data_IF_267455108193
#
_entry.id   IF_267455108193
#
_cell.length_a   1.000
_cell.length_b   1.000
_cell.length_c   1.000
_cell.angle_alpha   90.00
_cell.angle_beta   90.00
_cell.angle_gamma   90.00
#
_symmetry.space_group_name_H-M   'P 1'
#
loop_
_entity.id
_entity.type
_entity.pdbx_description
1 polymer ?
#
# COMPACT_ATOMS: atom_id res chain seq x y z
N UNK A 1 -13.87 -2.10 -12.60
CA UNK A 1 -12.54 -2.11 -11.25
C UNK A 1 -12.57 -0.54 -10.90
N UNK A 2 -12.76 0.14 -11.42
CA UNK A 2 -12.11 1.92 -11.38
C UNK A 2 -13.70 2.36 -10.25
N UNK A 3 -15.07 2.39 -11.01
CA UNK A 3 -16.11 2.30 -9.86
C UNK A 3 -15.77 1.64 -8.64
N UNK A 4 -15.21 0.86 -8.58
CA UNK A 4 -15.16 0.16 -6.61
C UNK A 4 -14.02 0.67 -6.32
N UNK A 5 -12.98 1.87 -7.03
CA UNK A 5 -11.96 2.20 -6.40
C UNK A 5 -12.65 3.33 -6.01
N UNK A 6 -13.07 4.00 -6.82
CA UNK A 6 -14.19 5.38 -6.84
C UNK A 6 -14.96 5.25 -4.93
N UNK A 7 -15.72 3.99 -5.09
CA UNK A 7 -16.38 3.96 -3.96
C UNK A 7 -15.37 3.94 -3.02
N UNK A 8 -14.38 2.70 -3.03
CA UNK A 8 -13.43 2.91 -1.87
C UNK A 8 -12.98 4.30 -1.40
N UNK A 9 -12.50 5.39 -2.41
CA UNK A 9 -12.00 6.72 -1.76
C UNK A 9 -12.48 7.13 -1.63
N UNK A 10 -14.36 6.58 -1.59
CA UNK A 10 -15.63 7.85 -0.95
C UNK A 10 -15.62 7.37 0.36
N UNK A 11 -15.35 6.62 0.85
CA UNK A 11 -15.48 5.49 2.34
C UNK A 11 -14.04 6.23 2.92
N UNK A 12 -13.13 6.11 2.40
CA UNK A 12 -11.38 6.82 2.47
C UNK A 12 -11.70 7.86 2.77
N UNK A 13 -12.68 9.08 2.42
CA UNK A 13 -12.27 10.04 2.62
C UNK A 13 -12.87 10.80 4.05
N UNK A 14 -14.05 9.42 4.67
CA UNK A 14 -14.59 9.40 6.26
C UNK A 14 -13.03 9.50 6.92
N UNK A 15 -12.43 8.43 6.25
CA UNK A 15 -10.95 8.20 7.19
C UNK A 15 -9.94 9.36 7.63
N UNK A 16 -10.46 10.07 6.55
CA UNK A 16 -9.05 11.26 5.76
C UNK A 16 -7.85 10.52 5.03
N UNK A 17 -8.27 9.25 4.62
CA UNK A 17 -7.42 8.57 3.80
C UNK A 17 -7.05 8.76 2.18
N UNK A 18 -8.47 9.26 1.94
CA UNK A 18 -8.56 9.81 0.29
C UNK A 18 -9.09 11.31 0.24
N UNK A 19 -8.40 12.00 -0.59
CA UNK A 19 -9.27 13.40 -1.06
C UNK A 19 -10.19 13.64 -1.27
N UNK A 20 -10.66 14.88 -0.80
CA UNK A 20 -12.06 15.14 -1.48
C UNK A 20 -11.56 15.16 -3.25
N UNK A 21 -12.43 14.39 -4.16
CA UNK A 21 -12.37 14.21 -5.49
C UNK A 21 -13.02 15.52 -6.03
N UNK A 22 -13.88 16.24 -5.69
CA UNK A 22 -15.04 17.50 -6.56
C UNK A 22 -13.78 18.66 -5.91
N UNK A 23 -14.25 19.80 -7.20
CA UNK A 23 -13.53 21.18 -7.80
C UNK A 23 -14.07 22.41 -6.36
N UNK A 24 -15.01 21.86 -5.69
CA UNK A 24 -15.88 23.32 -4.60
C UNK A 24 -14.25 23.71 -3.77
N UNK A 25 -14.12 24.78 -3.59
CA UNK A 25 -12.87 24.73 -2.58
C UNK A 25 -13.23 25.17 -1.55
N UNK A 26 -14.50 25.69 -1.02
CA UNK A 26 -14.82 25.30 0.76
C UNK A 26 -14.62 23.63 0.76
N UNK A 27 -14.98 22.99 0.19
CA UNK A 27 -15.02 21.66 0.42
C UNK A 27 -13.66 20.68 0.87
N UNK A 28 -12.79 22.03 -0.33
CA UNK A 28 -10.98 21.88 -0.13
C UNK A 28 -10.43 22.14 1.07
N UNK A 29 -11.36 23.20 2.30
CA UNK A 29 -11.32 23.82 3.20
C UNK A 29 -11.50 23.17 4.33
N UNK A 30 -12.78 22.76 4.13
CA UNK A 30 -13.07 21.86 5.05
C UNK A 30 -12.69 20.31 5.48
N UNK A 31 -11.88 19.52 4.22
CA UNK A 31 -11.54 18.79 4.33
C UNK A 31 -9.98 19.00 5.23
N UNK A 32 -9.40 20.00 4.98
CA UNK A 32 -8.01 20.45 5.76
C UNK A 32 -8.26 20.30 7.16
N UNK A 33 -9.19 21.20 7.67
CA UNK A 33 -10.13 21.83 8.75
C UNK A 33 -10.21 20.26 9.55
N UNK A 34 -10.50 19.09 8.92
CA UNK A 34 -11.09 17.81 9.43
C UNK A 34 -9.82 16.83 9.76
N UNK A 35 -9.10 17.07 8.54
CA UNK A 35 -7.16 16.60 8.68
C UNK A 35 -6.96 17.04 10.25
N UNK A 36 -6.68 17.90 9.76
CA UNK A 36 -5.70 18.79 11.23
C UNK A 36 -6.84 18.73 12.75
N UNK A 37 -8.22 18.30 12.71
CA UNK A 37 -9.00 18.07 13.87
C UNK A 37 -8.36 16.61 14.05
N UNK A 38 -8.73 15.57 13.11
CA UNK A 38 -8.11 14.02 13.25
C UNK A 38 -6.74 14.11 13.33
N UNK A 39 -5.92 14.67 13.57
CA UNK A 39 -4.40 15.23 13.90
C UNK A 39 -4.21 14.98 14.91
N UNK A 40 -5.52 16.07 15.79
CA UNK A 40 -5.00 16.84 17.25
C UNK A 40 -6.14 15.84 17.76
N UNK A 41 -6.78 14.84 17.41
CA UNK A 41 -7.37 13.56 17.94
C UNK A 41 -6.36 12.20 18.03
N UNK A 42 -5.10 12.38 17.31
CA UNK A 42 -4.44 11.36 17.35
C UNK A 42 -3.29 11.66 18.01
N UNK A 43 -3.13 12.34 17.99
CA UNK A 43 -2.12 13.41 19.33
C UNK A 43 -2.69 13.33 20.13
N UNK A 44 -3.28 13.78 20.79
CA UNK A 44 -4.16 13.50 22.06
C UNK A 44 -4.24 12.19 22.30
N UNK A 45 -4.77 11.67 21.57
CA UNK A 45 -4.79 9.87 21.85
C UNK A 45 -3.58 9.22 22.54
N UNK A 46 -2.40 9.40 21.30
CA UNK A 46 -1.32 9.03 21.27
C UNK A 46 -0.51 9.73 23.01
N UNK A 47 -0.88 10.64 23.30
CA UNK A 47 -0.46 11.22 24.68
C UNK A 47 -1.02 10.76 25.65
N UNK A 48 -2.78 10.62 25.83
CA UNK A 48 -3.29 10.08 26.62
C UNK A 48 -3.04 8.18 26.83
N UNK A 49 -2.64 7.06 25.89
CA UNK A 49 -2.11 6.27 25.34
C UNK A 49 -0.52 5.87 26.22
N UNK A 50 -0.02 6.79 25.95
CA UNK A 50 1.32 6.86 26.75
C UNK A 50 1.29 6.82 28.22
N UNK A 51 0.44 7.94 28.46
CA UNK A 51 0.36 8.18 30.00
C UNK A 51 -0.35 6.65 31.32
N UNK A 52 -1.29 6.22 29.91
CA UNK A 52 -1.98 5.03 30.65
C UNK A 52 -0.81 3.84 30.45
N UNK A 53 -0.53 3.77 29.40
CA UNK A 53 0.98 2.69 29.21
C UNK A 53 1.85 2.66 29.99
N UNK A 54 1.84 3.34 30.91
CA UNK A 54 3.55 3.85 32.07
C UNK A 54 3.44 3.12 33.12
N UNK A 55 2.71 2.77 33.64
CA UNK A 55 2.36 1.15 34.18
C UNK A 55 2.48 0.20 34.17
N UNK A 56 2.60 -0.25 33.09
CA UNK A 56 2.84 -1.27 32.10
C UNK A 56 4.68 -1.11 31.74
N UNK A 57 4.93 -0.53 31.05
CA UNK A 57 6.22 0.20 30.69
C UNK A 57 7.42 -0.27 32.29
N UNK A 58 6.80 -0.09 33.32
CA UNK A 58 7.79 0.00 34.53
C UNK A 58 8.07 -1.59 34.99
N UNK A 59 7.71 -3.06 34.06
CA UNK A 59 7.83 -4.04 34.62
C UNK A 59 8.46 -4.64 33.37
N UNK A 60 9.05 -3.69 32.01
CA UNK A 60 9.50 -4.06 31.59
C UNK A 60 10.99 -4.05 31.38
N UNK A 61 11.85 -5.14 30.29
CA UNK A 61 13.11 -4.99 30.00
C UNK A 61 13.38 -3.65 29.10
N UNK A 62 14.35 -2.88 29.14
CA UNK A 62 14.46 -1.85 28.64
C UNK A 62 14.46 -1.88 27.22
N UNK A 63 14.74 -2.52 26.32
CA UNK A 63 15.05 -3.19 24.94
C UNK A 63 13.36 -3.45 24.78
N UNK A 64 12.49 -3.73 25.07
CA UNK A 64 10.94 -3.95 24.93
C UNK A 64 10.29 -2.73 24.89
N UNK A 65 10.27 -1.98 26.24
CA UNK A 65 9.92 -0.70 26.04
C UNK A 65 10.06 -0.06 24.98
N UNK A 66 11.58 0.07 24.32
CA UNK A 66 11.93 0.57 22.93
C UNK A 66 11.33 0.32 22.33
N UNK A 67 11.38 -1.00 21.96
CA UNK A 67 10.53 -1.82 20.89
C UNK A 67 9.08 -1.05 20.70
N UNK A 68 8.60 -1.25 21.57
CA UNK A 68 6.67 -0.73 22.18
C UNK A 68 6.65 0.74 21.71
N UNK A 69 7.51 1.60 22.29
CA UNK A 69 7.23 3.25 21.85
C UNK A 69 7.48 3.20 20.35
N UNK A 70 8.84 2.72 19.55
CA UNK A 70 8.90 2.53 18.29
C UNK A 70 7.73 2.27 17.48
N UNK A 71 6.77 0.91 17.94
CA UNK A 71 5.83 0.28 17.58
C UNK A 71 4.65 1.33 17.21
N UNK A 72 4.55 2.24 19.07
CA UNK A 72 3.42 3.10 19.10
C UNK A 72 3.36 4.19 18.13
N UNK A 73 4.86 4.83 18.02
CA UNK A 73 5.64 6.13 16.94
C UNK A 73 5.76 5.74 15.35
N UNK A 74 5.60 4.88 15.37
CA UNK A 74 5.17 4.56 13.66
C UNK A 74 4.18 4.23 13.22
N UNK A 75 3.24 3.44 14.16
CA UNK A 75 1.56 3.62 13.89
C UNK A 75 1.01 5.02 13.97
N UNK A 76 1.20 5.59 14.72
CA UNK A 76 1.29 7.32 14.81
C UNK A 76 1.61 8.32 13.27
N UNK A 77 3.06 7.74 13.37
CA UNK A 77 3.76 8.64 11.88
C UNK A 77 3.29 8.61 11.07
N UNK A 78 2.80 7.20 10.89
CA UNK A 78 2.27 6.46 9.29
C UNK A 78 1.12 7.08 9.18
N UNK A 79 -0.04 7.27 10.48
CA UNK A 79 -1.33 7.86 10.61
C UNK A 79 -1.27 9.47 10.16
N UNK A 80 -0.24 10.63 10.86
CA UNK A 80 -0.08 11.52 10.58
C UNK A 80 0.24 11.60 9.08
N UNK A 81 1.09 11.11 8.62
CA UNK A 81 1.75 11.27 7.42
C UNK A 81 0.82 11.05 6.19
N UNK A 82 0.30 10.15 6.51
CA UNK A 82 -1.31 10.03 5.36
C UNK A 82 -2.18 10.64 5.87
N UNK A 83 -2.43 11.37 6.56
CA UNK A 83 -3.55 12.50 6.42
C UNK A 83 -2.71 13.66 5.88
N UNK A 84 -1.55 14.18 6.08
CA UNK A 84 -1.14 15.03 5.52
C UNK A 84 -0.90 14.62 4.17
N UNK A 85 0.19 13.63 3.70
CA UNK A 85 -0.06 13.64 2.47
C UNK A 85 -1.34 13.67 1.75
N UNK A 86 -2.33 13.32 1.79
CA UNK A 86 -3.27 13.18 1.22
C UNK A 86 -4.25 14.39 1.42
N UNK A 87 -4.06 15.17 2.00
CA UNK A 87 -4.91 16.59 2.48
C UNK A 87 -4.23 17.61 1.69
N UNK A 88 -2.73 17.97 2.32
CA UNK A 88 -2.19 19.18 1.86
C UNK A 88 -1.14 18.74 0.58
N UNK A 89 -0.29 18.04 0.21
CA UNK A 89 0.48 17.88 -0.73
C UNK A 89 -0.30 17.22 -1.81
N UNK A 90 -0.81 16.13 -1.66
CA UNK A 90 -0.87 15.37 -3.39
C UNK A 90 -2.48 15.07 -3.78
N UNK A 91 -3.34 16.10 -3.38
CA UNK A 91 -4.81 16.25 -3.72
C UNK A 91 -4.87 16.32 -5.33
N UNK A 92 -3.68 17.23 -5.96
CA UNK A 92 -3.46 17.25 -7.13
C UNK A 92 -2.94 15.91 -7.91
N UNK A 93 -2.36 15.44 -7.79
CA UNK A 93 -1.72 13.92 -7.56
C UNK A 93 -2.60 13.20 -8.09
N UNK A 94 -3.46 12.87 -6.77
CA UNK A 94 -4.56 11.86 -6.79
C UNK A 94 -5.43 12.22 -7.88
N UNK A 95 -6.07 13.35 -8.40
CA UNK A 95 -7.16 13.69 -9.40
C UNK A 95 -6.38 13.57 -10.95
N UNK A 96 -5.15 13.65 -11.26
CA UNK A 96 -4.68 13.28 -12.13
C UNK A 96 -4.34 11.53 -12.35
N UNK A 97 -4.16 10.90 -11.26
CA UNK A 97 -3.71 9.49 -10.91
C UNK A 97 -5.75 9.13 -11.77
N UNK A 98 -6.40 9.20 -11.08
CA UNK A 98 -7.75 8.92 -11.51
C UNK A 98 -8.62 9.16 -12.73
N UNK A 99 -7.98 10.17 -13.32
CA UNK A 99 -8.20 10.85 -14.47
C UNK A 99 -7.64 9.88 -15.38
N UNK A 100 -6.27 9.33 -15.67
CA UNK A 100 -5.44 8.89 -16.06
C UNK A 100 -6.35 7.51 -16.29
N UNK A 101 -6.38 6.71 -15.18
CA UNK A 101 -7.31 5.59 -15.29
C UNK A 101 -8.91 5.30 -16.28
N UNK A 102 -9.34 6.81 -15.71
CA UNK A 102 -10.53 6.90 -16.83
C UNK A 102 -10.24 7.22 -18.61
N UNK A 103 -9.05 8.18 -18.89
CA UNK A 103 -8.51 8.01 -20.20
C UNK A 103 -8.33 6.70 -20.73
N UNK A 104 -7.71 6.04 -19.92
CA UNK A 104 -6.94 4.78 -20.05
C UNK A 104 -8.12 3.68 -20.57
N UNK A 105 -9.60 3.80 -19.49
CA UNK A 105 -10.73 3.08 -19.37
C UNK A 105 -11.23 3.18 -20.95
N UNK A 106 -11.79 4.37 -21.07
CA UNK A 106 -12.13 5.01 -22.68
C UNK A 106 -11.04 4.68 -23.80
N UNK A 107 -9.79 4.67 -23.90
CA UNK A 107 -9.06 4.28 -25.10
C UNK A 107 -8.93 3.00 -25.01
N UNK A 108 -8.56 1.61 -24.41
CA UNK A 108 -8.61 0.43 -24.47
C UNK A 108 -10.05 -0.50 -24.00
N UNK A 109 -10.06 -1.09 -24.76
CA UNK A 109 -11.61 -2.07 -24.71
C UNK A 109 -10.99 -3.07 -23.67
N UNK A 110 -10.96 -2.79 -22.43
CA UNK A 110 -11.14 -3.48 -21.42
C UNK A 110 -12.10 -4.48 -21.66
N UNK A 111 -11.44 -5.88 -21.64
CA UNK A 111 -11.92 -7.58 -21.76
C UNK A 111 -12.49 -7.53 -20.06
N UNK A 112 -13.33 -8.08 -19.98
CA UNK A 112 -13.91 -8.30 -18.76
C UNK A 112 -13.37 -9.50 -18.35
N UNK A 113 -12.25 -9.49 -17.94
CA UNK A 113 -11.35 -10.59 -16.96
C UNK A 113 -12.31 -11.37 -15.97
N UNK A 114 -12.46 -12.75 -16.06
CA UNK A 114 -13.24 -13.76 -14.97
C UNK A 114 -12.18 -13.99 -13.44
N UNK A 115 -11.85 -12.84 -13.20
CA UNK A 115 -11.09 -13.07 -12.03
C UNK A 115 -11.98 -12.95 -11.30
N UNK A 116 -11.73 -13.81 -10.07
CA UNK A 116 -12.67 -14.26 -8.52
C UNK A 116 -13.26 -12.70 -8.19
N UNK A 117 -14.15 -12.43 -7.18
CA UNK A 117 -14.52 -11.26 -7.34
C UNK A 117 -13.76 -10.76 -5.63
N UNK A 118 -12.64 -10.06 -5.89
CA UNK A 118 -11.55 -9.19 -5.27
C UNK A 118 -12.59 -8.50 -4.00
N UNK A 119 -13.86 -8.38 -4.50
CA UNK A 119 -15.05 -7.66 -2.59
C UNK A 119 -15.19 -8.82 -1.82
N UNK A 120 -14.78 -9.89 -2.18
CA UNK A 120 -14.70 -10.77 -0.99
C UNK A 120 -13.51 -10.94 -0.40
N UNK A 121 -12.54 -11.23 -0.76
CA UNK A 121 -11.03 -11.35 0.03
C UNK A 121 -11.45 -9.83 0.75
N UNK A 122 -11.53 -8.58 0.25
CA UNK A 122 -11.73 -7.52 1.21
C UNK A 122 -12.80 -7.51 2.16
N UNK A 123 -13.63 -8.08 2.19
CA UNK A 123 -14.45 -8.05 2.84
C UNK A 123 -14.17 -9.03 4.39
N UNK A 124 -13.72 -10.33 3.61
CA UNK A 124 -12.84 -11.32 4.72
C UNK A 124 -11.91 -10.63 5.43
N UNK A 125 -10.82 -9.90 5.10
CA UNK A 125 -10.46 -8.79 5.66
C UNK A 125 -10.69 -8.38 6.56
N UNK A 126 -12.05 -7.72 6.09
CA UNK A 126 -12.05 -6.47 7.24
C UNK A 126 -12.86 -6.90 8.61
N UNK A 127 -13.84 -7.98 8.51
CA UNK A 127 -14.85 -9.00 9.25
C UNK A 127 -13.29 -9.73 10.16
N UNK A 128 -12.51 -9.93 9.56
CA UNK A 128 -11.42 -10.78 10.04
C UNK A 128 -10.62 -10.01 11.14
N UNK A 129 -10.20 -8.91 10.73
CA UNK A 129 -9.97 -7.58 11.50
C UNK A 129 -10.82 -7.64 12.57
N UNK A 130 -11.91 -7.36 12.59
CA UNK A 130 -12.74 -7.00 13.52
C UNK A 130 -12.85 -8.17 14.68
N UNK A 131 -12.91 -9.46 14.01
CA UNK A 131 -12.96 -10.21 15.04
C UNK A 131 -11.78 -10.54 15.68
N UNK A 132 -10.66 -10.06 15.14
CA UNK A 132 -9.43 -10.26 15.52
C UNK A 132 -9.17 -9.14 16.72
N UNK A 133 -9.87 -8.40 17.05
CA UNK A 133 -10.43 -7.15 17.92
C UNK A 133 -11.18 -7.12 18.91
N UNK A 134 -12.33 -7.66 18.85
CA UNK A 134 -13.39 -8.27 19.53
C UNK A 134 -12.59 -9.03 20.42
N UNK A 135 -11.78 -10.41 19.97
CA UNK A 135 -11.37 -11.34 20.52
C UNK A 135 -10.23 -10.48 21.92
N UNK A 136 -9.47 -9.80 21.16
CA UNK A 136 -8.58 -9.03 21.92
C UNK A 136 -9.47 -8.33 23.05
N UNK A 137 -10.20 -7.22 23.06
CA UNK A 137 -11.19 -6.98 23.61
C UNK A 137 -11.94 -7.85 24.68
N UNK A 138 -12.21 -8.66 24.45
CA UNK A 138 -12.89 -9.70 25.34
C UNK A 138 -11.78 -10.58 26.22
N UNK A 139 -10.80 -10.79 25.66
CA UNK A 139 -9.38 -11.27 26.39
C UNK A 139 -8.73 -10.67 27.50
N UNK A 140 -8.83 -9.34 27.32
CA UNK A 140 -8.35 -7.81 28.02
C UNK A 140 -9.77 -7.91 29.45
N UNK A 141 -11.08 -8.17 29.02
CA UNK A 141 -12.29 -7.48 30.07
C UNK A 141 -12.00 -9.22 31.26
N UNK A 142 -11.59 -10.27 30.35
CA UNK A 142 -11.66 -11.72 31.19
C UNK A 142 -10.67 -11.64 32.47
N UNK A 143 -9.45 -11.01 31.98
CA UNK A 143 -8.61 -10.81 33.09
C UNK A 143 -8.33 -9.74 33.80
N UNK A 144 -9.79 -8.64 34.00
CA UNK A 144 -10.05 -8.05 35.30
C UNK A 144 -9.59 -6.51 35.17
N UNK A 145 -9.11 -6.46 33.96
CA UNK A 145 -8.31 -5.06 33.30
C UNK A 145 -9.45 -3.95 33.04
N UNK A 146 -10.09 -3.51 33.47
CA UNK A 146 -11.04 -2.01 33.67
C UNK A 146 -10.46 -0.98 32.57
N UNK A 147 -9.94 -1.14 31.42
CA UNK A 147 -9.20 0.04 30.85
C UNK A 147 -9.00 -0.05 29.25
N UNK A 148 -9.14 -1.36 28.52
CA UNK A 148 -9.12 -1.38 27.42
C UNK A 148 -8.91 -0.22 25.74
N UNK A 149 -10.43 0.20 26.54
CA UNK A 149 -10.48 1.18 25.71
C UNK A 149 -9.40 2.89 25.89
N UNK A 150 -8.88 2.42 26.61
CA UNK A 150 -8.26 4.00 27.44
C UNK A 150 -6.87 3.71 26.54
N UNK A 151 -6.38 2.61 26.86
CA UNK A 151 -5.20 1.85 26.22
C UNK A 151 -5.52 1.63 25.07
N UNK A 152 -6.06 1.28 24.50
CA UNK A 152 -6.01 0.78 22.77
C UNK A 152 -6.80 1.55 21.89
N UNK A 153 -8.22 2.24 22.59
CA UNK A 153 -9.14 2.39 21.57
C UNK A 153 -8.76 3.43 20.51
N UNK A 154 -7.39 4.56 20.56
CA UNK A 154 -6.58 5.37 19.61
C UNK A 154 -5.89 4.44 18.78
N UNK A 155 -5.35 3.42 19.04
CA UNK A 155 -4.91 2.31 17.96
C UNK A 155 -5.44 1.46 17.26
N UNK A 156 -6.68 0.88 17.79
CA UNK A 156 -7.81 0.32 17.15
C UNK A 156 -7.97 1.00 15.63
N UNK A 157 -8.31 2.62 16.07
CA UNK A 157 -8.52 2.84 14.95
C UNK A 157 -7.12 3.68 14.09
N UNK A 158 -6.31 3.73 14.83
CA UNK A 158 -5.04 3.75 13.47
C UNK A 158 -4.68 2.42 12.62
N UNK A 159 -4.99 1.45 13.46
CA UNK A 159 -4.96 -0.34 12.85
C UNK A 159 -6.00 -0.38 11.67
N UNK A 160 -7.26 0.32 11.96
CA UNK A 160 -8.37 0.06 10.98
C UNK A 160 -7.72 1.36 9.77
N UNK A 161 -7.30 2.27 10.08
CA UNK A 161 -6.45 3.26 8.94
C UNK A 161 -5.40 2.43 8.23
N UNK A 162 -4.74 1.71 8.57
CA UNK A 162 -4.04 0.84 8.25
C UNK A 162 -4.41 -0.09 7.38
N UNK A 163 -5.19 -0.98 7.75
CA UNK A 163 -5.77 -1.73 7.45
C UNK A 163 -6.50 -0.91 5.78
N UNK A 164 -6.81 0.18 5.89
CA UNK A 164 -8.01 0.57 4.94
C UNK A 164 -6.91 1.15 3.79
N UNK A 165 -5.79 1.25 4.30
CA UNK A 165 -4.45 1.67 3.41
C UNK A 165 -3.90 0.58 2.42
N UNK A 166 -3.92 -0.54 3.03
CA UNK A 166 -2.74 -1.53 2.16
C UNK A 166 -4.32 -1.67 1.32
N UNK A 167 -6.01 -1.92 1.74
CA UNK A 167 -6.95 -2.47 0.66
C UNK A 167 -6.51 -1.18 -0.22
N UNK A 168 -6.10 0.29 0.14
CA UNK A 168 -6.41 0.76 -1.40
C UNK A 168 -5.04 0.81 -2.12
N UNK A 169 -3.63 0.94 -1.31
CA UNK A 169 -3.11 0.21 -2.44
C UNK A 169 -3.15 -1.52 -3.13
N UNK A 170 -3.85 -1.59 -2.59
CA UNK A 170 -3.66 -3.10 -3.45
C UNK A 170 -4.81 -2.61 -4.67
N UNK A 171 -5.69 -1.99 -4.85
CA UNK A 171 -6.98 -1.84 -5.75
C UNK A 171 -6.25 -0.73 -6.70
N UNK A 172 -5.19 -0.21 -6.02
CA UNK A 172 -4.15 0.94 -6.80
C UNK A 172 -3.26 0.06 -7.97
N UNK A 173 -2.78 -1.17 -7.20
CA UNK A 173 -1.43 -2.14 -8.11
C UNK A 173 -2.26 -3.03 -8.71
N UNK A 174 -3.43 -3.40 -8.57
CA UNK A 174 -4.40 -3.86 -9.29
C UNK A 174 -4.89 -3.69 -10.59
N UNK A 175 -5.48 -2.22 -10.43
CA UNK A 175 -5.35 -1.57 -11.68
C UNK A 175 -4.62 -1.14 -12.97
N UNK A 176 -3.26 -0.85 -11.61
CA UNK A 176 -2.28 -1.04 -12.86
C UNK A 176 -1.88 -2.09 -13.83
N UNK A 177 -1.81 -3.22 -12.53
CA UNK A 177 -1.94 -4.34 -13.42
C UNK A 177 -2.30 -4.82 -14.46
N UNK A 178 -4.21 -4.70 -14.35
CA UNK A 178 -5.01 -4.90 -15.62
C UNK A 178 -4.29 -3.79 -16.81
N UNK A 179 -4.44 -2.69 -16.38
CA UNK A 179 -3.57 -1.99 -17.51
C UNK A 179 -3.14 -2.29 -18.31
N UNK A 180 -1.30 -2.68 -17.88
CA UNK A 180 -0.44 -3.02 -18.36
C UNK A 180 -0.55 -4.51 -18.91
N UNK A 181 -1.61 -5.36 -18.42
CA UNK A 181 -1.87 -7.03 -19.40
C UNK A 181 -2.30 -6.37 -20.76
N UNK A 182 -3.92 -4.97 -20.66
CA UNK A 182 -5.10 -4.81 -21.79
C UNK A 182 -3.75 -4.11 -22.49
N UNK A 183 -2.61 -3.33 -22.41
CA UNK A 183 -1.72 -2.44 -23.11
C UNK A 183 -1.08 -3.61 -23.59
N UNK A 184 -0.87 -4.76 -23.23
CA UNK A 184 0.09 -5.82 -24.12
C UNK A 184 -0.26 -6.60 -24.60
N UNK A 185 -1.83 -7.09 -24.71
CA UNK A 185 -2.65 -7.53 -25.88
C UNK A 185 -3.16 -6.34 -26.69
N UNK A 186 -3.45 -5.04 -26.51
CA UNK A 186 -3.32 -3.96 -27.58
C UNK A 186 -2.07 -3.69 -28.58
N UNK A 187 -1.11 -4.22 -27.44
CA UNK A 187 0.25 -4.11 -28.69
C UNK A 187 0.44 -5.13 -29.31
N UNK A 188 0.31 -6.10 -29.01
CA UNK A 188 0.18 -7.31 -29.80
C UNK A 188 -0.56 -7.26 -31.09
N UNK A 189 -1.91 -6.84 -31.22
CA UNK A 189 -2.74 -6.98 -31.84
C UNK A 189 -2.17 -5.96 -32.80
N UNK A 190 -1.79 -4.43 -32.46
CA UNK A 190 -0.93 -3.61 -33.52
C UNK A 190 0.32 -4.06 -33.98
N UNK A 191 1.23 -4.73 -33.44
CA UNK A 191 2.53 -5.37 -34.11
C UNK A 191 1.65 -6.75 -35.17
N UNK A 192 0.78 -7.08 -34.60
CA UNK A 192 0.23 -8.16 -35.85
C UNK A 192 -0.61 -7.25 -37.08
N UNK A 193 -1.29 -6.21 -36.98
CA UNK A 193 -1.63 -5.24 -38.34
C UNK A 193 -0.37 -4.10 -38.69
N UNK A 194 0.52 -4.10 -38.21
CA UNK A 194 2.01 -3.45 -38.28
C UNK A 194 2.52 -4.32 -39.70
N UNK A 195 2.33 -5.94 -39.31
CA UNK A 195 3.30 -6.65 -40.00
C UNK A 195 2.71 -7.02 -41.41
N UNK A 196 1.45 -6.87 -41.28
CA UNK A 196 0.47 -7.00 -42.67
C UNK A 196 0.10 -6.02 -43.24
N UNK A 197 0.37 -4.26 -42.69
CA UNK A 197 -0.16 -3.43 -43.25
C UNK A 197 1.07 -2.05 -42.79
N UNK A 198 1.54 -1.16 -44.04
CA UNK A 198 2.57 -0.09 -43.91
C UNK A 198 1.72 1.01 -43.00
N UNK A 199 0.71 0.83 -42.42
CA UNK A 199 0.48 2.28 -42.26
C UNK A 199 1.23 2.74 -40.77
N UNK A 200 1.66 4.05 -40.74
CA UNK A 200 2.29 5.13 -40.11
C UNK A 200 2.18 5.81 -38.28
N UNK A 201 1.00 5.52 -37.89
CA UNK A 201 0.84 5.68 -36.72
C UNK A 201 -0.10 4.81 -35.83
N UNK A 202 0.24 3.34 -36.00
CA UNK A 202 -0.46 2.73 -35.58
C UNK A 202 0.13 2.91 -33.94
N UNK A 203 1.28 3.32 -33.40
CA UNK A 203 1.68 2.94 -32.37
C UNK A 203 1.54 4.21 -31.48
N UNK A 204 0.77 5.85 -31.49
CA UNK A 204 0.51 6.59 -30.84
C UNK A 204 0.02 6.58 -29.62
N UNK A 205 -0.80 5.26 -29.84
CA UNK A 205 -1.95 5.21 -28.87
C UNK A 205 -1.39 4.89 -27.24
N UNK A 206 -0.22 3.68 -27.83
CA UNK A 206 0.01 2.41 -27.30
C UNK A 206 1.45 3.55 -26.23
N UNK A 207 1.89 4.62 -26.82
CA UNK A 207 2.66 5.10 -26.53
C UNK A 207 2.41 6.29 -25.23
N UNK A 208 1.17 6.77 -25.57
CA UNK A 208 0.11 7.67 -24.68
C UNK A 208 -0.21 6.83 -23.46
N UNK A 209 -0.89 5.71 -23.53
CA UNK A 209 -1.00 4.74 -22.67
C UNK A 209 0.07 4.45 -21.73
N UNK A 210 1.62 3.89 -22.18
CA UNK A 210 2.27 4.01 -20.98
C UNK A 210 3.08 5.12 -20.85
N UNK A 211 3.42 5.89 -21.41
CA UNK A 211 3.56 7.48 -20.60
C UNK A 211 2.52 7.78 -19.03
N UNK A 212 1.25 7.66 -19.47
CA UNK A 212 0.12 7.78 -18.97
C UNK A 212 0.22 6.87 -17.37
N UNK A 213 0.56 5.92 -17.83
CA UNK A 213 0.48 4.68 -16.74
C UNK A 213 2.13 5.22 -15.87
N UNK A 214 3.14 5.80 -16.68
CA UNK A 214 4.51 5.85 -15.65
C UNK A 214 4.38 7.00 -15.37
N UNK A 215 3.83 8.19 -15.68
CA UNK A 215 3.25 8.92 -14.87
C UNK A 215 2.26 8.80 -13.70
N UNK A 216 1.40 7.90 -13.89
CA UNK A 216 0.30 7.40 -12.85
C UNK A 216 1.23 6.91 -11.61
N UNK A 217 2.74 5.88 -12.15
CA UNK A 217 3.05 5.24 -11.13
C UNK A 217 3.89 6.23 -10.48
N UNK A 218 4.55 7.31 -10.55
CA UNK A 218 5.04 8.24 -9.97
C UNK A 218 4.66 8.77 -9.16
N UNK A 219 3.61 8.88 -9.54
CA UNK A 219 2.43 9.63 -8.59
C UNK A 219 1.86 9.00 -7.29
N UNK A 220 1.62 7.58 -7.69
CA UNK A 220 1.37 7.13 -7.03
C UNK A 220 2.52 6.61 -5.89
N UNK A 221 3.50 6.78 -6.00
CA UNK A 221 4.56 6.84 -5.21
C UNK A 221 5.49 7.73 -4.66
N UNK A 222 4.90 9.02 -5.08
CA UNK A 222 4.57 10.35 -4.66
C UNK A 222 3.71 9.87 -3.29
N UNK A 223 2.45 9.97 -3.74
CA UNK A 223 1.43 9.76 -2.74
C UNK A 223 1.44 8.82 -1.64
N UNK A 224 1.95 7.51 -1.74
CA UNK A 224 1.82 6.74 -0.78
C UNK A 224 2.96 6.20 -0.24
N UNK A 225 4.97 6.57 -0.81
CA UNK A 225 5.66 6.35 -0.61
C UNK A 225 6.20 6.51 1.10
N UNK A 226 5.78 7.75 1.67
CA UNK A 226 6.30 8.23 3.15
C UNK A 226 5.20 7.34 4.10
N UNK A 227 3.81 7.33 3.98
CA UNK A 227 3.20 6.12 4.66
C UNK A 227 3.13 4.32 4.19
N UNK A 228 4.10 4.51 2.85
CA UNK A 228 4.11 2.95 3.02
C UNK A 228 5.59 2.45 3.98
N UNK A 229 6.28 3.57 3.93
CA UNK A 229 7.67 3.61 4.57
C UNK A 229 7.50 3.12 6.22
N UNK A 230 6.24 3.87 6.91
CA UNK A 230 6.19 3.82 8.29
C UNK A 230 5.51 2.55 8.84
N UNK A 231 3.92 2.18 7.57
CA UNK A 231 3.53 1.25 7.39
C UNK A 231 4.84 -0.33 7.57
N UNK A 232 5.83 0.08 6.94
CA UNK A 232 6.65 -1.47 6.91
C UNK A 232 7.36 -1.42 7.92
N UNK A 233 7.93 0.03 8.51
CA UNK A 233 8.78 -0.25 9.76
C UNK A 233 7.97 -0.62 10.85
N UNK A 234 6.44 -0.30 10.81
CA UNK A 234 5.47 -0.58 11.78
C UNK A 234 5.79 -2.56 11.99
N UNK A 235 5.37 -2.99 10.59
CA UNK A 235 4.84 -4.29 10.15
C UNK A 235 6.47 -4.84 10.70
N UNK A 236 7.29 -4.75 10.46
CA UNK A 236 8.68 -5.16 11.21
C UNK A 236 9.18 -5.34 12.51
N UNK A 237 8.22 -4.04 13.36
CA UNK A 237 8.63 -3.88 14.64
C UNK A 237 7.45 -4.63 15.44
N UNK A 238 6.40 -4.81 14.96
CA UNK A 238 5.48 -6.06 15.53
C UNK A 238 5.83 -6.84 15.38
N UNK A 239 6.69 -7.63 14.42
CA UNK A 239 6.93 -9.02 14.20
C UNK A 239 8.00 -9.24 15.08
N UNK A 240 8.92 -8.30 15.36
CA UNK A 240 10.12 -8.42 16.74
C UNK A 240 9.27 -8.71 17.80
N UNK A 241 8.55 -7.79 17.93
CA UNK A 241 7.52 -8.12 19.47
C UNK A 241 6.98 -9.52 19.62
N UNK A 242 6.08 -9.62 18.40
CA UNK A 242 5.73 -11.19 18.14
C UNK A 242 6.46 -12.18 18.88
N UNK A 243 7.44 -12.26 17.81
CA UNK A 243 8.09 -13.24 18.31
C UNK A 243 9.17 -13.62 19.31
N UNK A 244 9.05 -12.15 20.28
CA UNK A 244 9.51 -11.88 21.59
C UNK A 244 8.39 -13.01 22.24
N UNK A 245 7.34 -12.16 22.17
CA UNK A 245 6.38 -13.02 22.87
C UNK A 245 5.78 -14.44 22.99
N UNK A 246 6.60 -14.91 21.56
CA UNK A 246 6.26 -16.11 21.82
C UNK A 246 7.62 -17.10 22.26
N UNK A 247 8.34 -16.55 22.80
CA UNK A 247 9.76 -17.75 23.80
C UNK A 247 8.86 -17.66 24.89
N UNK A 248 8.24 -16.67 25.81
CA UNK A 248 7.89 -16.46 27.14
C UNK A 248 6.29 -17.55 27.24
N UNK A 249 6.83 -18.54 27.57
CA UNK A 249 5.76 -19.21 27.61
C UNK A 249 4.31 -19.31 28.34
N UNK A 250 4.96 -18.32 29.45
CA UNK A 250 3.71 -17.98 30.34
C UNK A 250 2.61 -17.66 30.23
N UNK A 251 1.84 -16.62 28.77
CA UNK A 251 1.41 -15.80 28.33
C UNK A 251 0.06 -17.06 27.77
N UNK A 252 -1.53 -16.51 28.53
CA UNK A 252 -2.57 -17.09 28.03
C UNK A 252 -2.55 -17.11 26.39
N UNK A 253 -2.83 -18.72 25.88
CA UNK A 253 -3.18 -19.04 24.21
C UNK A 253 -3.33 -18.01 23.30
N UNK A 254 -4.28 -17.50 24.27
CA UNK A 254 -5.58 -16.85 23.46
C UNK A 254 -5.12 -15.22 22.91
N UNK A 255 -4.32 -14.97 24.14
CA UNK A 255 -3.36 -13.93 23.73
C UNK A 255 -2.28 -13.99 22.84
N UNK A 256 -1.71 -14.95 22.96
CA UNK A 256 -0.60 -15.31 21.53
C UNK A 256 -1.25 -15.19 20.42
N UNK A 257 -2.05 -15.95 20.45
CA UNK A 257 -2.70 -16.37 18.98
C UNK A 257 -3.25 -15.38 18.26
N UNK A 258 -3.74 -14.34 19.50
CA UNK A 258 -4.25 -13.38 18.90
C UNK A 258 -3.50 -11.94 18.18
N UNK A 259 -2.21 -11.91 19.25
CA UNK A 259 -0.88 -11.16 18.74
C UNK A 259 -0.52 -11.53 16.81
N UNK A 260 -0.30 -13.46 17.18
CA UNK A 260 0.42 -13.89 15.97
C UNK A 260 -0.70 -13.53 14.68
N UNK A 261 -2.27 -13.72 14.86
CA UNK A 261 -3.28 -13.77 13.76
C UNK A 261 -2.83 -12.40 13.40
N UNK A 262 -2.92 -11.22 14.35
CA UNK A 262 -3.01 -9.66 14.18
C UNK A 262 -1.38 -9.22 13.33
N UNK A 263 -0.13 -10.17 13.83
CA UNK A 263 1.14 -9.73 12.67
C UNK A 263 1.00 -10.41 11.68
N UNK A 264 0.74 -11.61 11.72
CA UNK A 264 0.32 -12.79 10.24
C UNK A 264 -0.52 -11.14 9.38
N UNK A 265 -2.16 -11.03 9.35
CA UNK A 265 -2.44 -10.20 9.03
C UNK A 265 -1.54 -8.78 7.94
N UNK A 266 -1.25 -8.25 9.00
CA UNK A 266 -0.73 -7.18 8.70
C UNK A 266 0.57 -7.43 7.78
N UNK A 267 1.31 -8.12 7.83
CA UNK A 267 2.90 -9.33 6.95
C UNK A 267 2.02 -9.73 5.54
N UNK A 268 0.76 -10.44 5.89
CA UNK A 268 0.19 -10.94 4.63
C UNK A 268 -0.41 -9.64 3.32
N UNK A 269 -0.59 -8.79 4.18
CA UNK A 269 -1.35 -7.17 3.27
C UNK A 269 0.13 -6.62 2.63
N UNK A 270 1.42 -6.85 3.40
CA UNK A 270 2.18 -6.47 3.00
C UNK A 270 3.24 -6.65 1.63
N UNK A 271 3.17 -8.20 2.05
CA UNK A 271 3.67 -9.17 0.91
C UNK A 271 2.94 -9.26 -0.39
N UNK A 272 1.37 -9.56 0.24
CA UNK A 272 0.96 -9.57 -1.47
C UNK A 272 1.36 -7.91 -2.15
N UNK A 273 1.06 -6.82 -1.09
CA UNK A 273 1.48 -5.48 -2.33
C UNK A 273 2.46 -5.65 -2.95
N UNK A 274 3.75 -5.92 -2.03
CA UNK A 274 4.66 -6.57 -3.21
C UNK A 274 4.85 -7.12 -4.16
N UNK A 275 4.18 -8.16 -3.75
CA UNK A 275 4.14 -9.24 -4.92
C UNK A 275 3.18 -8.70 -6.21
N UNK A 276 2.17 -7.33 -5.26
CA UNK A 276 1.31 -7.16 -7.01
C UNK A 276 2.48 -6.00 -7.64
N UNK A 277 2.77 -5.23 -6.67
CA UNK A 277 3.94 -4.27 -7.70
C UNK A 277 4.91 -5.41 -8.43
N UNK A 278 5.84 -6.03 -8.17
CA UNK A 278 6.72 -7.04 -9.10
C UNK A 278 5.42 -7.33 -10.63
N UNK A 279 4.47 -8.03 -10.45
CA UNK A 279 3.29 -8.33 -10.98
C UNK A 279 3.26 -7.19 -12.25
N UNK A 280 3.15 -6.18 -11.85
CA UNK A 280 2.88 -4.57 -13.05
C UNK A 280 4.55 -4.39 -13.55
N UNK A 281 5.38 -4.57 -12.78
CA UNK A 281 6.42 -4.48 -13.75
C UNK A 281 6.81 -5.86 -14.41
N UNK A 282 7.02 -6.62 -13.92
CA UNK A 282 6.31 -7.91 -15.03
C UNK A 282 5.91 -7.81 -16.18
N UNK A 283 4.75 -7.74 -16.22
CA UNK A 283 3.74 -7.35 -17.06
C UNK A 283 4.46 -5.77 -17.94
N UNK A 284 4.58 -5.14 -18.03
CA UNK A 284 5.68 -4.08 -18.16
C UNK A 284 6.74 -4.64 -18.89
N UNK A 285 7.41 -5.02 -17.89
CA UNK A 285 8.41 -5.80 -19.00
C UNK A 285 8.56 -7.12 -20.28
N UNK A 286 7.18 -7.63 -20.29
CA UNK A 286 6.74 -8.31 -21.09
C UNK A 286 6.58 -7.61 -22.41
N UNK A 287 5.95 -6.28 -22.65
CA UNK A 287 5.20 -5.38 -23.29
C UNK A 287 6.91 -4.35 -23.58
N UNK A 288 7.31 -4.20 -23.22
CA UNK A 288 8.69 -3.72 -23.75
C UNK A 288 9.54 -4.89 -24.53
N UNK A 289 9.77 -6.11 -23.67
CA UNK A 289 10.60 -7.28 -25.04
C UNK A 289 9.64 -7.49 -26.27
N UNK A 290 8.78 -7.28 -26.37
CA UNK A 290 7.85 -7.13 -27.93
C UNK A 290 8.12 -5.93 -28.56
N UNK A 291 8.45 -4.70 -28.16
CA UNK A 291 8.65 -4.12 -28.91
C UNK A 291 10.34 -4.13 -29.35
N UNK A 292 11.18 -4.39 -28.00
CA UNK A 292 12.47 -5.08 -28.47
C UNK A 292 12.64 -5.95 -29.94
N UNK A 293 11.65 -6.82 -29.69
CA UNK A 293 11.66 -8.03 -30.83
C UNK A 293 10.91 -7.59 -32.05
N UNK A 294 10.09 -6.96 -31.40
CA UNK A 294 9.24 -6.24 -32.89
C UNK A 294 10.66 -5.42 -33.87
N UNK A 295 11.33 -4.57 -33.06
CA UNK A 295 13.01 -4.12 -33.73
C UNK A 295 13.95 -4.91 -34.66
N UNK A 296 14.23 -5.96 -34.04
CA UNK A 296 15.26 -7.09 -34.85
C UNK A 296 14.48 -7.67 -35.56
N UNK A 297 13.05 -7.26 -35.49
CA UNK A 297 12.73 -8.42 -37.30
C UNK A 297 12.27 -7.69 -38.11
N UNK A 298 11.95 -6.10 -38.03
CA UNK A 298 12.29 -5.16 -38.90
C UNK A 298 13.70 -4.15 -38.92
N UNK A 299 14.37 -4.29 -41.07
CA UNK A 299 15.35 -3.79 -41.13
C UNK A 299 15.35 -2.74 -40.27
N UNK A 300 16.55 -2.64 -40.01
CA UNK A 300 17.18 -1.01 -39.48
C UNK A 300 16.72 0.27 -40.15
N UNK A 301 16.32 1.39 -39.17
CA UNK A 301 15.39 2.28 -39.82
C UNK A 301 14.17 2.88 -39.78
N UNK A 302 13.12 1.87 -39.18
CA UNK A 302 12.37 2.35 -39.09
C UNK A 302 12.19 3.19 -38.03
N UNK A 303 11.65 4.36 -38.01
CA UNK A 303 11.82 5.45 -37.28
C UNK A 303 10.92 5.57 -35.76
N UNK A 304 9.57 4.96 -36.61
CA UNK A 304 8.30 4.57 -35.54
C UNK A 304 8.85 3.63 -34.20
N UNK A 305 9.22 2.47 -35.29
CA UNK A 305 9.78 1.52 -33.95
C UNK A 305 11.23 1.82 -32.90
N UNK A 306 12.08 2.73 -33.29
CA UNK A 306 12.99 3.52 -32.28
C UNK A 306 12.19 4.52 -31.37
N UNK A 307 11.20 5.44 -32.22
CA UNK A 307 10.73 6.01 -31.27
C UNK A 307 9.55 5.52 -30.04
N UNK A 308 8.93 4.44 -30.14
CA UNK A 308 8.13 3.61 -29.21
C UNK A 308 9.54 3.01 -28.73
N UNK A 309 10.54 1.92 -28.65
CA UNK A 309 11.45 2.03 -28.01
C UNK A 309 12.19 2.64 -26.78
N UNK A 310 12.18 4.05 -27.60
CA UNK A 310 12.81 5.17 -26.89
C UNK A 310 12.27 5.93 -25.35
N UNK A 311 10.38 5.81 -26.23
CA UNK A 311 9.26 6.20 -25.32
C UNK A 311 9.36 4.97 -24.04
N UNK A 312 9.81 3.63 -24.67
CA UNK A 312 8.96 2.43 -23.34
C UNK A 312 10.84 2.50 -22.21
N UNK A 313 11.42 2.38 -23.24
CA UNK A 313 12.87 2.19 -22.12
C UNK A 313 13.19 3.43 -21.13
N UNK A 314 12.65 5.27 -21.54
CA UNK A 314 12.86 6.17 -20.33
C UNK A 314 11.55 6.26 -19.45
N UNK A 315 10.80 5.92 -19.77
CA UNK A 315 9.30 5.62 -19.31
C UNK A 315 9.33 4.40 -18.29
N UNK A 316 10.36 3.33 -18.41
CA UNK A 316 10.05 1.98 -17.52
C UNK A 316 9.16 2.67 -16.30
N UNK A 317 8.38 1.82 -15.80
CA UNK A 317 7.52 2.37 -14.25
C UNK A 317 8.22 1.98 -13.54
N UNK A 318 8.49 2.04 -11.95
CA UNK A 318 9.05 2.67 -10.47
C UNK A 318 8.53 2.37 -9.50
N UNK A 319 7.93 1.38 -8.81
CA UNK A 319 7.58 1.56 -7.65
C UNK A 319 8.77 1.97 -6.35
N UNK A 320 8.31 3.20 -5.85
CA UNK A 320 9.29 3.45 -4.76
C UNK A 320 8.55 3.82 -3.52
N UNK A 321 9.17 3.87 -2.37
CA UNK A 321 9.14 3.89 -1.42
C UNK A 321 9.52 5.14 -0.43
N UNK A 322 9.23 6.16 -0.39
CA UNK A 322 9.39 7.53 -0.32
C UNK A 322 11.33 7.95 -1.11
N UNK A 323 11.40 7.48 -1.88
CA UNK A 323 12.80 7.68 -2.42
C UNK A 323 13.37 7.17 -2.16
N UNK A 324 13.91 6.25 -0.70
CA UNK A 324 14.86 5.46 -0.43
C UNK A 324 15.22 4.25 -0.97
N UNK A 325 14.14 3.43 -1.72
CA UNK A 325 14.29 2.29 -2.28
C UNK A 325 13.02 1.40 -3.58
N UNK A 326 13.51 0.98 -4.09
CA UNK A 326 12.62 0.78 -4.85
C UNK A 326 11.73 -0.70 -4.45
N UNK A 327 10.18 -1.08 -4.64
CA UNK A 327 9.37 -2.25 -4.25
C UNK A 327 9.59 -3.19 -5.49
N UNK A 328 10.87 -4.35 -4.35
CA UNK A 328 10.89 -5.38 -5.66
C UNK A 328 10.77 -6.88 -4.71
N UNK A 329 10.85 -8.14 -5.40
CA UNK A 329 10.33 -9.02 -4.28
C UNK A 329 11.82 -9.18 -3.53
N UNK A 330 12.28 -8.69 -3.85
CA UNK A 330 13.93 -8.97 -2.51
C UNK A 330 14.05 -7.99 -1.12
N UNK A 331 13.20 -7.17 -1.23
CA UNK A 331 12.55 -6.04 -0.51
C UNK A 331 11.90 -7.04 1.07
N UNK A 332 11.31 -8.04 0.63
CA UNK A 332 11.01 -9.42 1.17
C UNK A 332 12.02 -9.87 2.09
N UNK A 333 12.61 -10.26 1.44
CA UNK A 333 14.07 -10.93 2.12
C UNK A 333 14.74 -10.03 3.14
N UNK A 334 14.99 -8.56 2.48
CA UNK A 334 15.54 -7.58 3.32
C UNK A 334 14.66 -7.27 4.76
N UNK A 335 13.60 -7.15 4.51
CA UNK A 335 12.67 -7.36 5.83
C UNK A 335 13.15 -8.21 6.47
N UNK A 336 12.95 -9.48 6.04
CA UNK A 336 12.92 -10.57 6.63
C UNK A 336 14.38 -10.94 7.94
N UNK A 337 15.07 -10.30 6.96
CA UNK A 337 16.63 -10.74 7.33
C UNK A 337 16.85 -9.66 8.56
N UNK A 338 16.32 -8.48 8.40
CA UNK A 338 16.61 -7.33 9.40
C UNK A 338 16.14 -7.90 10.54
N UNK A 339 14.16 -8.29 10.40
CA UNK A 339 13.75 -8.69 11.56
C UNK A 339 14.54 -9.88 12.23
N UNK A 340 14.98 -10.91 11.41
CA UNK A 340 15.71 -12.19 12.25
C UNK A 340 16.93 -11.69 12.76
N UNK A 341 17.70 -10.81 12.81
CA UNK A 341 19.02 -10.14 12.94
C UNK A 341 18.39 -9.34 14.39
N UNK A 342 17.76 -8.22 14.80
CA UNK A 342 17.10 -8.10 15.49
C UNK A 342 16.47 -9.51 16.42
N UNK A 343 15.75 -9.91 16.24
CA UNK A 343 15.42 -10.79 17.39
C UNK A 343 16.89 -11.99 17.17
N UNK A 344 18.18 -12.06 16.91
CA UNK A 344 18.85 -12.58 17.63
C UNK A 344 19.48 -11.74 19.11
N UNK A 345 19.41 -10.54 18.29
CA UNK A 345 20.28 -9.63 19.26
C UNK A 345 19.04 -9.64 20.52
N UNK A 346 17.99 -9.69 20.39
CA UNK A 346 17.13 -9.19 21.49
C UNK A 346 17.66 -10.71 22.68
N UNK A 347 17.57 -12.05 22.13
CA UNK A 347 17.81 -12.82 22.27
C UNK A 347 19.19 -12.92 23.21
N UNK A 348 20.28 -12.73 22.77
CA UNK A 348 21.16 -12.45 22.92
C UNK A 348 21.43 -11.39 24.43
N UNK A 349 20.55 -10.38 24.64
CA UNK A 349 20.74 -9.75 25.99
C UNK A 349 19.41 -10.63 27.03
N UNK A 350 18.72 -10.92 26.50
CA UNK A 350 17.86 -11.85 27.52
C UNK A 350 18.48 -13.27 28.27
N UNK A 351 19.13 -13.67 27.76
CA UNK A 351 20.17 -14.38 28.54
C UNK A 351 20.93 -14.01 29.31
#
# INVERSE_FOLDING_TARGET
MLKFLKCVCYFGKFLGITPFLGNSRWLIIASKIYALLLIAIFTLGAVLQLIYKREFYTHMIPIKVVVDILIDLSLYSFSVVALISVTFFHDRKWKKIIKYFEEIENILTINPTNEVPYYFAIAVMIIGIWLIVFSDVYSFYKNGNDGYIQKFGICVWQLFGLLYYHITLFLFTKLFLIYYKNLRTDLKKQIDIFRNSATVDIFSNVQYIWNALRTATDHFSDIFGWPLLFSFLYVSLILISCLESTFKINDELNVVLTRILFVLLFLICSVIFIFMCDFVLQEAQKSFRMVVKLQEEVTTGNKEIEKLLYGFSNNFPKFSVARFFCINRSAIFGLLSNVITFVIVILQFEG
#
